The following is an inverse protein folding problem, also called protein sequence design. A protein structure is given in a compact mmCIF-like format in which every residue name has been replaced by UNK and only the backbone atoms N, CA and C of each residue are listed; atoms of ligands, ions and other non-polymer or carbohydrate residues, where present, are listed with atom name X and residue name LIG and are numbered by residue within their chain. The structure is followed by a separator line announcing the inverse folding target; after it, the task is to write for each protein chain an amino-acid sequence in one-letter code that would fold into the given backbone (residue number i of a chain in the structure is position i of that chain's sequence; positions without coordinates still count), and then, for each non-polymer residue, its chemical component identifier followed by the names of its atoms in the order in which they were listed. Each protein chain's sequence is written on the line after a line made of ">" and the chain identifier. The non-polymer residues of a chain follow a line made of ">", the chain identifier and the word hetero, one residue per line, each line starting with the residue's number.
data_IF_683027828892
#
_entry.id   IF_683027828892
#
_cell.length_a   1.000
_cell.length_b   1.000
_cell.length_c   1.000
_cell.angle_alpha   90.00
_cell.angle_beta   90.00
_cell.angle_gamma   90.00
#
_symmetry.space_group_name_H-M   'P 1'
#
loop_
_entity.id
_entity.type
_entity.pdbx_description
1 polymer ?
#
# COMPACT_ATOMS: atom_id res chain seq x y z
N UNK A 1 15.25 -14.87 -0.06
CA UNK A 1 16.12 -15.27 0.64
C UNK A 1 17.47 -15.55 0.69
N UNK A 2 17.94 -14.95 1.35
CA UNK A 2 19.52 -14.56 1.18
C UNK A 2 19.76 -16.04 1.29
N UNK A 3 20.33 -16.58 0.32
CA UNK A 3 20.41 -18.36 0.19
C UNK A 3 19.86 -19.63 -0.58
N UNK A 4 18.79 -19.14 -1.21
CA UNK A 4 17.93 -19.64 -2.01
C UNK A 4 18.82 -19.93 -3.24
N UNK A 5 17.94 -21.39 -3.90
CA UNK A 5 18.56 -21.44 -5.35
C UNK A 5 18.45 -20.67 -6.26
N UNK A 6 17.51 -19.77 -6.14
CA UNK A 6 17.38 -18.43 -6.77
C UNK A 6 18.98 -17.18 -6.78
N UNK A 7 19.38 -17.20 -5.41
CA UNK A 7 20.70 -16.95 -5.42
C UNK A 7 22.13 -17.29 -6.35
N UNK A 8 21.66 -18.66 -6.53
CA UNK A 8 22.59 -19.38 -7.23
C UNK A 8 22.64 -19.69 -8.29
N UNK A 9 21.55 -18.29 -9.41
CA UNK A 9 21.38 -18.56 -10.78
C UNK A 9 20.54 -19.25 -11.15
N UNK A 10 19.57 -19.63 -10.00
CA UNK A 10 18.31 -20.51 -10.75
C UNK A 10 17.29 -19.24 -11.71
N UNK A 11 17.03 -19.86 -12.57
CA UNK A 11 15.78 -18.57 -13.28
C UNK A 11 14.40 -19.16 -12.68
N UNK A 12 13.56 -18.13 -13.25
CA UNK A 12 12.09 -18.44 -12.58
C UNK A 12 11.53 -19.27 -13.31
N UNK A 13 11.67 -19.41 -14.41
CA UNK A 13 11.23 -21.00 -15.14
C UNK A 13 11.80 -22.19 -14.21
N UNK A 14 12.62 -22.28 -13.98
CA UNK A 14 13.38 -23.94 -13.20
C UNK A 14 12.53 -23.83 -12.12
N UNK A 15 12.41 -22.70 -11.37
CA UNK A 15 12.05 -22.49 -9.92
C UNK A 15 10.06 -22.57 -9.99
N UNK A 16 9.88 -22.46 -11.47
CA UNK A 16 8.27 -23.27 -11.29
C UNK A 16 7.91 -24.32 -12.28
N UNK A 17 8.99 -25.02 -13.01
CA UNK A 17 8.95 -26.16 -12.86
C UNK A 17 9.35 -27.67 -11.95
N UNK A 18 10.40 -26.97 -10.79
CA UNK A 18 10.64 -27.44 -9.77
C UNK A 18 9.17 -27.73 -8.48
N UNK A 19 8.62 -26.27 -8.71
CA UNK A 19 7.63 -26.30 -7.74
C UNK A 19 6.28 -27.33 -8.16
N UNK A 20 5.96 -27.24 -9.58
CA UNK A 20 5.11 -28.19 -10.03
C UNK A 20 5.42 -29.72 -9.91
N UNK A 21 6.49 -30.28 -9.98
CA UNK A 21 7.14 -31.58 -9.67
C UNK A 21 7.07 -31.76 -8.78
N UNK A 22 7.19 -31.45 -7.40
CA UNK A 22 7.17 -31.08 -6.13
C UNK A 22 5.57 -31.80 -5.88
N UNK A 23 4.74 -32.13 -7.14
CA UNK A 23 3.26 -31.42 -6.36
C UNK A 23 2.31 -30.14 -5.87
N UNK A 24 3.23 -29.36 -5.74
CA UNK A 24 2.64 -28.06 -5.21
C UNK A 24 1.04 -27.74 -5.87
N UNK A 25 0.09 -27.22 -4.66
CA UNK A 25 -1.38 -26.99 -5.33
C UNK A 25 -1.85 -26.07 -6.12
N UNK A 26 -0.41 -24.64 -5.33
CA UNK A 26 -0.62 -23.69 -5.79
C UNK A 26 0.95 -22.42 -5.59
N UNK A 27 1.24 -21.49 -5.62
CA UNK A 27 2.38 -20.53 -5.74
C UNK A 27 2.03 -19.07 -5.18
N UNK A 28 2.57 -19.06 -3.73
CA UNK A 28 2.78 -17.70 -3.78
C UNK A 28 4.04 -17.26 -3.47
N UNK A 29 3.64 -15.82 -4.89
CA UNK A 29 4.96 -14.96 -5.07
C UNK A 29 5.19 -13.73 -4.51
N UNK A 30 6.20 -13.56 -3.66
CA UNK A 30 7.01 -12.32 -3.62
C UNK A 30 8.30 -12.04 -4.17
N UNK A 31 8.72 -11.43 -5.23
CA UNK A 31 9.69 -11.13 -6.30
C UNK A 31 10.27 -9.64 -5.97
N UNK A 32 11.93 -9.76 -6.31
CA UNK A 32 11.74 -7.96 -6.14
C UNK A 32 12.19 -7.14 -7.94
N UNK A 33 11.55 -8.68 -8.75
CA UNK A 33 11.43 -7.92 -10.21
C UNK A 33 9.52 -7.55 -10.12
N UNK A 34 9.31 -6.41 -10.84
CA UNK A 34 7.84 -6.10 -11.38
C UNK A 34 7.70 -7.07 -12.44
N UNK A 35 6.80 -7.76 -12.46
CA UNK A 35 5.73 -8.58 -13.41
C UNK A 35 6.33 -9.53 -13.32
N UNK A 36 7.29 -10.15 -11.95
CA UNK A 36 7.40 -11.74 -12.30
C UNK A 36 6.41 -12.81 -11.29
N UNK A 37 5.13 -12.42 -10.90
CA UNK A 37 4.18 -12.89 -10.47
C UNK A 37 2.89 -13.12 -11.65
N UNK A 38 3.53 -12.08 -12.62
CA UNK A 38 1.94 -12.28 -13.94
C UNK A 38 3.06 -13.14 -14.94
N UNK A 39 4.36 -13.31 -14.92
CA UNK A 39 4.87 -13.82 -15.83
C UNK A 39 5.03 -15.54 -15.32
N UNK A 40 5.08 -15.41 -13.93
CA UNK A 40 5.23 -17.01 -13.73
C UNK A 40 3.31 -17.64 -14.20
N UNK A 41 2.59 -16.76 -14.29
CA UNK A 41 0.83 -17.48 -14.86
C UNK A 41 0.99 -17.26 -15.84
N UNK A 42 1.63 -16.33 -16.88
CA UNK A 42 0.80 -16.25 -18.32
C UNK A 42 1.76 -17.28 -19.08
N UNK A 43 3.53 -17.90 -18.41
CA UNK A 43 4.35 -18.18 -19.34
C UNK A 43 4.48 -19.72 -20.20
N UNK A 44 3.26 -19.84 -19.33
CA UNK A 44 2.92 -21.80 -19.69
C UNK A 44 3.89 -22.81 -19.18
N UNK A 45 4.31 -22.37 -17.75
CA UNK A 45 5.56 -23.00 -17.59
C UNK A 45 5.24 -24.00 -16.58
N UNK A 46 3.74 -23.44 -16.23
CA UNK A 46 3.35 -24.93 -15.02
C UNK A 46 1.83 -24.27 -15.15
N UNK A 47 1.09 -25.07 -14.55
CA UNK A 47 -0.44 -25.12 -14.67
C UNK A 47 -1.21 -24.54 -13.19
N UNK A 48 0.08 -24.13 -12.14
CA UNK A 48 -0.56 -23.53 -10.61
C UNK A 48 -0.94 -22.16 -10.77
N UNK A 49 -1.49 -22.14 -9.81
CA UNK A 49 -2.57 -20.92 -9.49
C UNK A 49 -1.13 -20.12 -8.58
N UNK A 50 -1.08 -19.18 -9.51
CA UNK A 50 -0.18 -17.72 -8.39
C UNK A 50 -0.55 -16.80 -7.65
N UNK A 51 -0.13 -16.54 -6.73
CA UNK A 51 -0.37 -15.86 -5.81
C UNK A 51 0.11 -15.04 -5.66
N UNK A 52 0.09 -12.99 -6.36
CA UNK A 52 1.15 -12.63 -5.61
C UNK A 52 1.17 -11.56 -4.42
N UNK A 53 1.94 -12.37 -3.76
CA UNK A 53 1.97 -11.58 -2.09
C UNK A 53 3.05 -9.90 -2.30
N UNK A 54 3.78 -9.46 -3.42
CA UNK A 54 4.16 -8.42 -3.83
C UNK A 54 5.46 -8.92 -5.02
N UNK A 55 5.49 -8.19 -5.91
CA UNK A 55 6.14 -7.51 -7.02
C UNK A 55 6.87 -6.63 -7.10
N UNK A 56 8.48 -6.17 -7.06
CA UNK A 56 8.89 -5.24 -6.75
C UNK A 56 8.35 -3.76 -6.50
N UNK A 57 8.30 -2.91 -7.31
CA UNK A 57 7.17 -1.63 -7.19
C UNK A 57 6.23 -1.69 -7.95
N UNK A 58 5.76 -2.80 -8.24
CA UNK A 58 4.43 -3.04 -9.27
C UNK A 58 3.04 -3.14 -8.41
N UNK A 59 2.96 -4.42 -7.95
CA UNK A 59 1.94 -4.66 -7.07
C UNK A 59 1.79 -5.44 -6.03
N UNK A 60 0.96 -5.53 -4.93
CA UNK A 60 1.07 -6.35 -4.03
C UNK A 60 -1.00 -6.23 -3.73
N UNK A 61 -1.71 -6.80 -4.45
CA UNK A 61 -2.94 -7.19 -4.45
C UNK A 61 -3.55 -7.71 -2.70
N UNK A 62 -2.79 -8.52 -2.49
CA UNK A 62 -2.97 -9.00 -0.74
C UNK A 62 -2.94 -8.16 0.12
N UNK A 63 -1.99 -6.72 0.37
CA UNK A 63 -2.12 -5.92 0.92
C UNK A 63 -3.68 -5.26 0.67
N UNK A 64 -3.72 -4.70 -0.53
CA UNK A 64 -4.73 -3.67 -1.16
C UNK A 64 -6.09 -4.53 -0.36
N UNK A 65 -5.99 -5.69 -0.65
CA UNK A 65 -7.26 -6.67 0.04
C UNK A 65 -7.39 -6.57 1.77
N UNK A 66 -6.53 -6.34 2.41
CA UNK A 66 -6.83 -6.02 3.60
C UNK A 66 -6.57 -5.00 4.07
N UNK A 67 -6.20 -3.93 3.54
CA UNK A 67 -6.02 -2.90 3.66
C UNK A 67 -7.60 -2.01 3.47
N UNK A 68 -8.31 -2.69 2.00
CA UNK A 68 -9.54 -2.41 1.65
C UNK A 68 -11.25 -3.26 2.85
N UNK A 69 -10.45 -4.45 3.70
CA UNK A 69 -11.21 -4.92 4.66
C UNK A 69 -11.29 -4.30 5.67
N UNK A 70 -9.99 -3.66 6.15
CA UNK A 70 -10.09 -2.83 7.23
C UNK A 70 -11.06 -1.39 7.50
N UNK A 71 -10.55 -1.08 6.10
CA UNK A 71 -11.41 0.29 5.61
C UNK A 71 -12.82 -0.11 5.47
N UNK A 72 -13.32 -0.91 4.76
CA UNK A 72 -14.70 -1.97 5.05
C UNK A 72 -15.42 -1.97 6.17
N UNK A 73 -14.92 -2.56 7.43
CA UNK A 73 -15.37 -2.48 8.87
C UNK A 73 -15.30 -1.16 9.60
N UNK A 74 -13.96 -0.04 9.45
CA UNK A 74 -14.47 0.89 9.79
C UNK A 74 -15.62 1.93 9.29
N UNK A 75 -15.51 1.65 8.11
CA UNK A 75 -16.36 2.84 7.05
C UNK A 75 -17.62 2.39 6.51
N UNK A 76 -17.97 1.11 6.55
CA UNK A 76 -18.94 1.04 6.00
C UNK A 76 -20.30 0.80 7.00
N UNK A 77 -21.35 1.89 6.01
CA UNK A 77 -22.40 2.23 6.72
C UNK A 77 -23.60 1.25 6.57
N UNK A 78 -24.00 0.43 7.70
CA UNK A 78 -24.98 -0.25 8.03
C UNK A 78 -24.79 -1.78 6.63
N UNK A 79 -23.99 -3.02 6.79
CA UNK A 79 -24.46 -4.15 6.97
C UNK A 79 -26.03 -4.17 6.73
N UNK A 80 -26.03 -4.75 5.36
CA UNK A 80 -27.90 -5.63 5.49
C UNK A 80 -28.53 -6.00 6.38
N UNK A 81 -29.37 -5.91 6.33
CA UNK A 81 -29.93 -6.42 7.64
C UNK A 81 -29.51 -7.92 8.13
N UNK A 82 -29.33 -8.59 7.04
CA UNK A 82 -28.51 -9.87 7.12
C UNK A 82 -27.14 -9.78 7.58
N UNK A 83 -26.46 -8.60 7.77
CA UNK A 83 -25.29 -8.73 8.22
C UNK A 83 -24.43 -8.56 7.17
N UNK A 84 -24.89 -9.18 5.37
CA UNK A 84 -24.22 -9.04 4.53
C UNK A 84 -23.54 -7.82 3.75
N UNK A 85 -22.56 -7.50 3.06
CA UNK A 85 -22.39 -6.08 2.21
C UNK A 85 -22.92 -6.62 1.08
N UNK A 86 -23.72 -5.62 0.53
CA UNK A 86 -24.00 -5.43 -1.08
C UNK A 86 -22.99 -5.78 -1.97
N UNK A 87 -23.09 -6.70 -2.73
CA UNK A 87 -21.72 -6.86 -3.28
C UNK A 87 -21.22 -5.20 -4.57
N UNK A 88 -20.12 -5.17 -4.54
CA UNK A 88 -19.63 -3.99 -5.73
C UNK A 88 -19.47 -2.50 -4.59
N UNK A 89 -20.37 -2.45 -3.43
CA UNK A 89 -20.34 -1.19 -2.65
C UNK A 89 -19.51 -1.85 -1.31
N UNK A 90 -19.09 -0.31 -0.93
CA UNK A 90 -18.51 -0.64 0.32
C UNK A 90 -17.93 0.50 0.66
N UNK A 91 -17.40 1.18 -0.04
CA UNK A 91 -16.51 2.37 0.26
C UNK A 91 -16.90 3.63 -0.90
N UNK A 92 -18.51 3.33 -0.99
CA UNK A 92 -18.95 4.44 -1.95
C UNK A 92 -18.77 5.78 -0.85
N UNK A 93 -18.45 7.17 -1.56
CA UNK A 93 -18.01 8.21 -1.30
C UNK A 93 -17.07 8.47 0.19
N UNK A 94 -16.45 7.10 0.28
CA UNK A 94 -14.96 7.44 1.25
C UNK A 94 -14.41 8.04 0.54
N UNK A 95 -13.43 8.99 1.33
CA UNK A 95 -12.26 9.83 0.93
C UNK A 95 -10.74 9.29 1.36
N UNK A 96 -10.15 8.51 1.10
CA UNK A 96 -8.75 7.82 1.49
C UNK A 96 -7.53 8.79 1.11
N UNK A 97 -6.75 9.16 1.81
CA UNK A 97 -5.23 10.24 1.52
C UNK A 97 -4.41 8.79 1.60
N UNK A 98 -3.27 8.70 0.71
CA UNK A 98 -2.32 7.92 0.66
C UNK A 98 -1.40 8.89 0.63
N UNK A 99 0.11 9.02 1.30
CA UNK A 99 0.89 9.74 1.72
C UNK A 99 2.29 9.05 1.61
N UNK A 100 3.21 9.91 0.70
CA UNK A 100 4.60 9.18 0.89
C UNK A 100 5.34 8.74 -0.35
N UNK A 101 6.19 8.09 -0.38
CA UNK A 101 6.74 7.80 -1.54
C UNK A 101 5.88 6.80 -2.71
N UNK A 102 5.00 7.28 -3.31
CA UNK A 102 4.14 6.51 -4.23
C UNK A 102 5.43 6.36 -5.14
N UNK A 103 6.16 6.65 -5.59
CA UNK A 103 6.84 6.22 -6.96
C UNK A 103 7.28 5.02 -6.81
N UNK A 104 7.82 4.60 -5.58
CA UNK A 104 8.43 3.53 -5.25
C UNK A 104 7.38 2.08 -4.57
N UNK A 105 6.15 2.40 -4.36
CA UNK A 105 4.81 1.85 -3.17
C UNK A 105 4.12 0.87 -4.04
N UNK A 106 4.89 -0.04 -4.40
CA UNK A 106 3.38 -0.83 -4.92
C UNK A 106 2.26 -1.35 -3.84
N UNK A 107 2.19 -0.83 -2.72
CA UNK A 107 0.87 -0.44 -1.96
C UNK A 107 0.08 0.63 -2.33
N UNK A 108 0.98 1.43 -2.54
CA UNK A 108 0.23 2.78 -3.29
C UNK A 108 -0.76 2.63 -4.83
N UNK A 109 -0.09 1.81 -5.17
CA UNK A 109 -0.87 1.23 -6.79
C UNK A 109 -1.79 0.42 -6.29
N UNK A 110 -1.44 -0.49 -5.77
CA UNK A 110 -2.26 -2.05 -5.55
C UNK A 110 -3.67 -1.29 -4.85
N UNK A 111 -3.09 0.13 -3.92
CA UNK A 111 -4.88 0.38 -3.02
C UNK A 111 -5.15 1.99 -3.90
N UNK A 112 -4.88 2.35 -4.92
CA UNK A 112 -5.64 2.68 -6.08
C UNK A 112 -6.59 2.37 -6.82
N UNK A 113 -6.26 1.27 -7.42
CA UNK A 113 -6.78 0.04 -8.27
C UNK A 113 -7.87 -0.17 -7.83
N UNK A 114 -7.54 -1.20 -6.10
CA UNK A 114 -8.55 -1.52 -5.51
C UNK A 114 -9.96 -0.42 -4.81
N UNK A 115 -9.15 0.25 -4.13
CA UNK A 115 -10.40 1.23 -3.28
C UNK A 115 -10.80 2.18 -4.44
N UNK A 116 -10.80 2.31 -5.49
CA UNK A 116 -11.26 3.23 -6.46
C UNK A 116 -12.58 2.25 -7.45
N UNK A 117 -12.00 0.96 -7.44
CA UNK A 117 -12.80 0.37 -8.04
C UNK A 117 -14.44 0.04 -6.89
N UNK A 118 -14.07 -0.34 -5.61
CA UNK A 118 -14.86 -0.36 -4.47
C UNK A 118 -15.77 1.37 -3.90
N UNK A 119 -15.39 2.07 -5.03
CA UNK A 119 -15.95 3.35 -4.99
C UNK A 119 -15.56 4.58 -4.24
N UNK A 120 -14.09 4.42 -3.22
CA UNK A 120 -13.39 5.40 -2.84
C UNK A 120 -12.90 6.31 -3.36
N UNK A 121 -13.02 7.38 -3.32
CA UNK A 121 -12.20 9.00 -3.46
C UNK A 121 -10.67 8.49 -3.22
N UNK A 122 -9.85 8.30 -3.75
CA UNK A 122 -8.22 8.39 -3.36
C UNK A 122 -7.60 9.74 -4.06
N UNK A 123 -6.63 9.85 -3.01
CA UNK A 123 -6.03 11.10 -2.76
C UNK A 123 -4.48 10.75 -2.70
N UNK A 124 -3.35 10.77 -3.71
CA UNK A 124 -2.05 10.65 -3.53
C UNK A 124 -1.32 11.92 -2.83
N UNK A 125 -0.67 12.04 -2.10
CA UNK A 125 -0.04 13.15 -1.23
C UNK A 125 1.77 12.62 -1.33
N UNK A 126 2.33 13.45 -2.22
CA UNK A 126 3.84 12.85 -2.26
C UNK A 126 4.65 14.64 -3.19
N UNK A 127 5.69 14.81 -2.90
CA UNK A 127 6.53 15.25 -3.30
C UNK A 127 6.32 15.32 -5.00
N UNK A 128 6.50 16.02 -5.72
CA UNK A 128 6.99 16.14 -7.44
C UNK A 128 7.75 14.79 -7.76
N UNK A 129 9.14 14.81 -6.85
CA UNK A 129 9.92 13.72 -7.25
C UNK A 129 9.56 12.46 -6.60
N UNK A 130 8.45 12.01 -5.86
CA UNK A 130 7.78 10.47 -5.45
C UNK A 130 6.85 10.19 -5.87
N UNK A 131 6.11 11.26 -7.14
CA UNK A 131 5.32 10.92 -7.88
C UNK A 131 5.69 10.24 -8.80
N UNK A 132 4.97 9.21 -9.57
CA UNK A 132 5.48 8.18 -10.89
C UNK A 132 5.06 9.20 -11.69
N UNK A 133 5.71 8.87 -13.23
CA UNK A 133 5.40 9.86 -14.53
C UNK A 133 4.54 9.08 -14.72
N UNK A 134 3.24 9.70 -15.35
CA UNK A 134 2.08 8.92 -15.81
C UNK A 134 1.10 9.01 -14.79
N UNK A 135 1.14 9.54 -13.25
CA UNK A 135 0.52 9.45 -12.27
C UNK A 135 -1.22 10.01 -12.46
N UNK A 136 -1.00 10.90 -13.23
CA UNK A 136 -2.28 11.69 -13.87
C UNK A 136 -3.25 10.37 -15.00
N UNK A 137 -2.78 9.03 -15.03
CA UNK A 137 -3.39 8.16 -15.54
C UNK A 137 -4.51 7.31 -14.86
N UNK A 138 -3.89 7.41 -13.33
CA UNK A 138 -4.23 6.97 -12.48
C UNK A 138 -5.36 7.60 -11.77
N UNK A 139 -6.60 6.27 -11.54
CA UNK A 139 -7.87 6.77 -11.21
C UNK A 139 -7.77 7.38 -9.74
N UNK A 140 -6.78 8.36 -9.52
CA UNK A 140 -6.85 9.04 -7.95
C UNK A 140 -6.77 10.41 -8.59
N UNK A 141 -6.88 11.14 -7.27
CA UNK A 141 -6.43 12.84 -6.90
C UNK A 141 -4.81 13.02 -6.70
N UNK A 142 -4.26 14.07 -7.04
CA UNK A 142 -3.19 13.92 -6.50
C UNK A 142 -2.60 15.45 -5.91
N UNK A 143 -2.02 15.28 -4.83
CA UNK A 143 -1.76 16.62 -4.45
C UNK A 143 -0.32 16.74 -3.81
N UNK A 144 0.63 17.91 -3.44
CA UNK A 144 1.70 18.53 -3.13
C UNK A 144 1.73 19.04 -1.19
N UNK A 145 0.41 19.10 -1.31
CA UNK A 145 0.71 19.61 0.00
C UNK A 145 -0.34 18.75 0.67
N UNK A 146 0.06 18.67 2.09
CA UNK A 146 -0.65 17.57 2.87
C UNK A 146 -1.42 18.26 3.79
N UNK A 147 -1.61 19.51 4.25
CA UNK A 147 -2.36 20.06 4.80
C UNK A 147 -3.43 20.75 4.35
N UNK A 148 -3.33 20.80 2.89
CA UNK A 148 -4.21 20.88 2.27
C UNK A 148 -5.75 19.60 1.74
N UNK A 149 -4.73 18.46 1.69
CA UNK A 149 -5.28 17.39 1.81
C UNK A 149 -6.24 17.19 2.90
N UNK A 150 -5.95 17.26 3.58
CA UNK A 150 -6.41 16.97 5.41
C UNK A 150 -7.62 18.12 5.37
N UNK A 151 -7.36 19.13 5.13
CA UNK A 151 -9.02 20.15 5.18
C UNK A 151 -9.78 19.36 4.32
N UNK A 152 -9.46 18.62 3.82
CA UNK A 152 -11.13 18.05 2.57
C UNK A 152 -11.43 16.30 3.85
N UNK A 153 -10.93 16.88 5.13
CA UNK A 153 -11.76 15.42 6.29
C UNK A 153 -11.71 14.56 5.60
N UNK A 154 -10.74 13.56 5.32
CA UNK A 154 -10.58 12.02 5.29
C UNK A 154 -11.29 10.91 5.71
N UNK A 155 -11.40 10.17 5.53
CA UNK A 155 -12.20 8.83 5.93
C UNK A 155 -10.88 8.38 6.78
N UNK A 156 -9.75 8.44 5.81
CA UNK A 156 -8.89 7.44 6.27
C UNK A 156 -7.36 8.16 6.01
N UNK A 157 -6.65 8.16 6.75
CA UNK A 157 -5.25 8.55 6.13
C UNK A 157 -4.21 7.09 5.78
N UNK A 158 -3.73 6.69 5.13
CA UNK A 158 -2.46 6.06 4.89
C UNK A 158 -1.23 6.57 4.61
N UNK A 159 0.05 6.39 5.59
CA UNK A 159 1.06 6.43 5.50
C UNK A 159 1.64 5.70 5.03
N UNK A 160 2.58 5.71 3.97
CA UNK A 160 3.14 5.04 2.92
C UNK A 160 4.90 4.70 4.14
N UNK A 161 5.51 3.60 4.22
CA UNK A 161 6.88 3.80 4.77
C UNK A 161 8.16 4.63 3.83
N UNK A 162 8.47 5.36 4.36
CA UNK A 162 9.87 5.56 3.52
C UNK A 162 11.21 5.19 3.73
N UNK A 163 11.65 4.90 2.61
CA UNK A 163 12.45 4.14 2.34
C UNK A 163 14.01 4.91 3.16
N UNK A 164 14.74 4.93 3.68
CA UNK A 164 15.86 5.79 4.38
C UNK A 164 16.91 5.55 3.61
N UNK A 165 16.81 4.11 3.26
CA UNK A 165 17.95 3.53 2.18
C UNK A 165 18.14 4.12 0.71
N UNK A 166 16.97 5.07 0.33
CA UNK A 166 17.17 5.29 -0.80
C UNK A 166 17.27 6.74 -0.77
N UNK A 167 16.79 7.59 0.20
CA UNK A 167 16.90 8.95 0.86
C UNK A 167 18.72 9.38 0.75
N UNK A 168 19.28 8.70 1.24
CA UNK A 168 20.76 8.82 1.40
C UNK A 168 21.43 7.77 0.10
N UNK A 169 21.05 8.16 -1.23
CA UNK A 169 21.88 7.51 -2.25
C UNK A 169 22.74 8.65 -2.65
N UNK A 170 23.71 8.16 -2.74
CA UNK A 170 24.81 9.17 -3.47
C UNK A 170 24.76 10.03 -5.18
N UNK A 171 23.33 9.93 -5.64
CA UNK A 171 23.00 10.14 -6.95
C UNK A 171 21.93 11.04 -7.07
N UNK A 172 21.27 11.95 -5.70
CA UNK A 172 20.45 12.91 -5.42
C UNK A 172 19.15 12.36 -4.88
N UNK A 173 19.01 12.69 -3.44
CA UNK A 173 17.69 12.47 -2.97
C UNK A 173 16.62 12.41 -3.46
N UNK A 174 15.52 11.74 -3.07
CA UNK A 174 14.24 12.11 -3.48
C UNK A 174 13.69 13.36 -3.03
N UNK A 175 14.39 13.85 -1.44
CA UNK A 175 13.94 15.29 -0.65
C UNK A 175 15.24 15.22 -0.18
N UNK A 176 15.51 16.41 0.56
CA UNK A 176 16.59 17.40 1.28
C UNK A 176 16.91 16.79 2.09
N UNK A 177 15.97 16.33 3.00
CA UNK A 177 17.03 15.37 4.50
C UNK A 177 15.34 14.91 5.22
N UNK A 178 15.95 13.69 5.95
CA UNK A 178 14.66 12.93 6.48
C UNK A 178 13.92 14.40 7.41
N UNK A 179 14.53 15.36 7.87
CA UNK A 179 13.18 16.29 8.87
C UNK A 179 12.48 17.08 7.88
N UNK A 180 13.58 17.21 6.61
CA UNK A 180 12.58 18.20 5.51
C UNK A 180 11.41 17.30 5.37
N UNK A 181 11.65 15.91 4.97
CA UNK A 181 10.55 15.37 4.68
C UNK A 181 9.13 15.11 5.83
N UNK A 182 9.89 14.74 7.18
CA UNK A 182 9.02 14.88 8.36
C UNK A 182 8.07 16.44 8.44
N UNK A 183 8.33 17.41 8.03
CA UNK A 183 8.45 18.52 8.67
C UNK A 183 6.83 18.45 7.44
N UNK A 184 7.29 18.44 6.23
CA UNK A 184 6.17 18.56 5.04
C UNK A 184 4.94 17.57 4.81
N UNK A 185 5.52 16.40 4.99
CA UNK A 185 4.73 14.94 4.98
C UNK A 185 4.88 13.99 5.67
N UNK A 186 5.15 13.96 7.45
CA UNK A 186 5.16 13.26 8.05
C UNK A 186 3.43 13.48 8.68
N UNK A 187 2.59 12.64 9.47
CA UNK A 187 1.54 12.86 10.41
C UNK A 187 2.13 12.92 11.59
N UNK A 188 2.21 14.71 11.36
CA UNK A 188 3.36 15.29 13.09
C UNK A 188 1.80 15.17 13.77
N UNK A 189 1.92 15.10 15.36
CA UNK A 189 0.96 16.22 16.34
C UNK A 189 -0.03 16.91 15.83
N UNK A 190 0.43 17.97 15.11
CA UNK A 190 -0.39 18.94 14.96
C UNK A 190 -1.74 18.64 13.54
N UNK A 191 -1.01 18.00 12.73
CA UNK A 191 -2.29 16.93 11.51
C UNK A 191 -2.97 16.12 12.30
N UNK A 192 -2.44 14.91 12.71
CA UNK A 192 -3.10 14.46 13.72
C UNK A 192 -4.33 15.04 14.48
N UNK A 193 -3.73 16.17 14.70
CA UNK A 193 -5.05 16.88 15.24
C UNK A 193 -6.24 17.31 14.78
N UNK A 194 -5.57 17.59 13.75
CA UNK A 194 -7.11 17.75 12.31
C UNK A 194 -7.81 16.72 11.79
N UNK A 195 -7.32 15.68 11.93
CA UNK A 195 -8.02 14.34 11.24
C UNK A 195 -9.74 14.62 12.06
N UNK A 196 -10.55 14.21 11.51
CA UNK A 196 -11.85 13.84 12.06
C UNK A 196 -11.84 12.17 13.11
N UNK A 197 -12.34 12.60 14.26
CA UNK A 197 -12.44 11.77 15.25
C UNK A 197 -12.94 10.21 14.65
N UNK A 198 -13.76 10.04 13.42
CA UNK A 198 -14.23 9.11 13.14
C UNK A 198 -13.04 8.63 12.10
N UNK A 199 -12.25 9.15 11.61
CA UNK A 199 -10.82 8.87 10.43
C UNK A 199 -10.30 7.92 10.91
N UNK A 200 -9.92 6.95 10.34
CA UNK A 200 -8.68 5.82 10.75
C UNK A 200 -7.73 6.23 10.29
N UNK A 201 -6.17 5.53 10.78
CA UNK A 201 -4.77 5.71 10.48
C UNK A 201 -4.29 4.42 10.12
N UNK A 202 -3.90 4.65 9.02
CA UNK A 202 -3.25 3.56 8.64
C UNK A 202 -1.62 3.41 8.13
N UNK A 203 -0.96 2.15 8.05
CA UNK A 203 0.22 1.59 7.66
C UNK A 203 0.58 0.67 7.50
N UNK A 204 0.90 0.22 6.01
CA UNK A 204 1.46 -1.43 5.37
C UNK A 204 2.43 -2.12 6.51
N UNK A 205 3.14 -1.02 7.27
CA UNK A 205 4.41 -1.63 8.06
C UNK A 205 5.46 -1.98 7.35
N UNK A 206 6.60 -1.96 7.99
CA UNK A 206 7.18 -1.76 8.88
C UNK A 206 6.66 0.12 9.02
N UNK A 207 6.82 0.80 9.99
CA UNK A 207 6.42 2.54 10.12
C UNK A 207 7.77 2.39 10.99
N UNK A 208 8.74 3.96 10.51
CA UNK A 208 9.30 4.80 10.78
C UNK A 208 8.93 5.91 11.90
N UNK A 209 8.66 5.66 13.08
CA UNK A 209 7.91 6.94 13.58
C UNK A 209 9.04 8.30 14.07
N UNK A 210 8.60 8.84 14.12
CA UNK A 210 9.43 10.11 14.29
C UNK A 210 9.70 10.57 12.78
N UNK A 211 9.47 9.77 11.66
CA UNK A 211 9.67 10.27 10.13
C UNK A 211 8.36 10.17 9.75
N UNK A 212 7.08 9.09 8.79
CA UNK A 212 6.61 9.08 8.28
C UNK A 212 5.46 9.42 9.10
N UNK A 213 4.90 9.01 10.88
CA UNK A 213 4.07 8.95 11.41
C UNK A 213 4.66 9.02 13.15
N UNK A 214 4.08 10.17 13.61
CA UNK A 214 4.21 10.20 14.93
C UNK A 214 4.09 9.21 15.64
N UNK A 215 4.30 9.12 17.39
CA UNK A 215 3.91 7.72 18.16
C UNK A 215 2.24 8.32 18.90
N UNK A 216 1.96 9.18 18.94
CA UNK A 216 0.29 9.83 19.16
C UNK A 216 -0.94 8.97 17.88
N UNK A 217 -0.27 9.46 16.99
CA UNK A 217 -1.03 8.92 15.59
C UNK A 217 -0.90 7.17 15.86
N UNK A 218 0.30 6.73 16.18
CA UNK A 218 0.28 5.52 15.39
C UNK A 218 -0.08 4.63 16.97
N UNK A 219 -0.21 5.03 17.88
CA UNK A 219 -0.93 4.51 19.49
C UNK A 219 -2.07 4.83 19.48
N UNK A 220 -2.99 5.95 18.60
CA UNK A 220 -4.39 6.42 18.84
C UNK A 220 -5.27 4.98 18.96
N UNK A 221 -6.41 5.34 19.47
CA UNK A 221 -7.78 5.04 19.16
C UNK A 221 -8.04 4.85 17.67
N UNK A 222 -7.65 5.84 17.18
CA UNK A 222 -7.84 6.14 15.38
C UNK A 222 -6.84 5.28 14.25
N UNK A 223 -5.85 4.59 14.95
CA UNK A 223 -4.78 3.62 14.48
C UNK A 223 -5.36 2.22 14.33
N UNK A 224 -5.82 1.57 12.89
CA UNK A 224 -5.99 0.32 12.61
C UNK A 224 -4.54 -0.53 12.28
N UNK A 225 -3.66 0.24 12.41
CA UNK A 225 -2.70 -0.46 12.20
C UNK A 225 -2.27 -1.82 12.04
N UNK A 226 -2.21 -2.12 13.65
CA UNK A 226 -2.66 -3.35 14.16
C UNK A 226 -3.67 -4.50 13.97
N UNK A 227 -4.66 -4.08 13.66
CA UNK A 227 -6.04 -4.58 12.24
C UNK A 227 -5.95 -5.01 11.65
N UNK A 228 -4.55 -4.28 10.55
CA UNK A 228 -4.60 -4.38 8.50
C UNK A 228 -3.32 -5.56 8.82
N UNK A 229 -2.32 -5.32 9.86
CA UNK A 229 -1.72 -6.99 10.07
C UNK A 229 -2.72 -8.18 10.48
N UNK A 230 -3.70 -8.15 11.23
CA UNK A 230 -4.87 -9.03 11.60
C UNK A 230 -5.26 -9.85 10.67
N UNK A 231 -5.94 -8.64 9.71
CA UNK A 231 -6.70 -8.63 8.87
C UNK A 231 -5.87 -9.57 7.48
N UNK A 232 -4.45 -9.97 7.66
CA UNK A 232 -3.97 -9.97 6.14
C UNK A 232 -3.75 -11.61 6.79
N UNK A 233 -4.13 -12.27 7.51
CA UNK A 233 -3.56 -13.42 8.18
C UNK A 233 -5.35 -14.06 7.86
#
# INVERSE_FOLDING_TARGET
>A
SRGSSVSKGESLKDTALTLEAMGADAVIVRHSSSGAAHRLAHAGWMNLPVLNAGDGTHQHPTQALLDAMTLRRHYAPSLGNDGTPSPGSGLDGAHVIIVGDVLHSRVARSNVDLLTLLGARVTLVAPPTLLPIGVQTWNCDTSYNFDEALAAKPNAVMMLRVQRERMSSAGGGFFPSPGAYHAEYGLTPARFATLPPSAVVMHPGPMNRGLEICADAADSDQSVIVEQVSNGV
#
